data_IF_808444116246
#
_entry.id   IF_808444116246
#
_cell.length_a   1.000
_cell.length_b   1.000
_cell.length_c   1.000
_cell.angle_alpha   90.00
_cell.angle_beta   90.00
_cell.angle_gamma   90.00
#
_symmetry.space_group_name_H-M   'P 1'
#
loop_
_entity.id
_entity.type
_entity.pdbx_description
1 polymer ?
#
# COMPACT_ATOMS: atom_id res chain seq x y z
N UNK A 1 17.56 19.72 2.28
CA UNK A 1 16.99 19.63 3.48
C UNK A 1 15.72 18.32 3.51
N UNK A 2 16.63 17.64 4.75
CA UNK A 2 15.91 16.47 4.83
C UNK A 2 15.25 16.57 6.01
N UNK A 3 14.07 16.24 6.48
CA UNK A 3 13.39 15.84 7.64
C UNK A 3 12.95 14.56 8.06
N UNK A 4 14.13 14.07 8.78
CA UNK A 4 13.63 12.64 9.57
C UNK A 4 12.20 13.54 9.71
N UNK A 5 11.26 12.61 8.90
CA UNK A 5 10.00 12.60 9.99
C UNK A 5 10.44 11.12 10.75
N UNK A 6 10.12 11.39 12.09
CA UNK A 6 10.27 10.58 12.87
C UNK A 6 10.10 9.22 12.74
N UNK A 7 11.21 8.11 12.38
CA UNK A 7 10.56 6.68 12.44
C UNK A 7 9.86 6.93 13.10
N UNK A 8 8.73 6.73 13.77
CA UNK A 8 7.86 6.65 14.38
C UNK A 8 8.79 6.10 15.47
N UNK A 9 7.97 6.70 17.16
CA UNK A 9 8.79 5.83 17.80
C UNK A 9 6.96 4.86 18.36
N UNK A 10 7.03 4.38 17.29
CA UNK A 10 6.28 3.31 17.71
C UNK A 10 6.97 2.26 18.07
N UNK A 11 6.79 2.09 19.91
CA UNK A 11 7.68 1.14 20.62
C UNK A 11 7.53 -0.63 20.07
N UNK A 12 8.43 -0.56 19.29
CA UNK A 12 8.66 -1.89 18.02
C UNK A 12 9.93 -2.19 18.30
N UNK A 13 9.91 -3.79 18.33
CA UNK A 13 11.25 -4.79 18.51
C UNK A 13 12.47 -3.90 17.52
N UNK A 14 13.97 -3.47 17.83
CA UNK A 14 14.73 -2.84 17.18
C UNK A 14 15.03 -3.40 15.81
N UNK A 15 14.45 -4.11 15.54
CA UNK A 15 14.58 -5.39 13.83
C UNK A 15 13.48 -4.91 13.42
N UNK A 16 12.42 -4.19 13.57
CA UNK A 16 11.45 -3.96 12.83
C UNK A 16 11.83 -3.60 11.21
N UNK A 17 11.36 -4.20 10.25
CA UNK A 17 11.60 -4.15 8.97
C UNK A 17 11.45 -3.11 8.27
N UNK A 18 10.08 -2.35 8.73
CA UNK A 18 9.63 -0.99 8.71
C UNK A 18 10.66 0.10 8.69
N UNK A 19 11.40 0.05 9.81
CA UNK A 19 12.11 1.23 10.84
C UNK A 19 13.37 1.20 9.87
N UNK A 20 13.71 -0.56 9.91
CA UNK A 20 14.99 -0.33 9.22
C UNK A 20 15.34 -0.02 7.77
N UNK A 21 14.14 0.11 7.18
CA UNK A 21 14.49 0.85 5.78
C UNK A 21 14.18 2.09 5.95
N UNK A 22 12.96 2.47 6.48
CA UNK A 22 13.19 3.91 6.91
C UNK A 22 14.50 4.64 7.13
N UNK A 23 15.03 4.57 7.90
CA UNK A 23 16.51 5.01 8.24
C UNK A 23 17.37 4.86 7.20
N UNK A 24 16.97 3.28 6.33
CA UNK A 24 18.27 3.52 5.45
C UNK A 24 17.55 4.47 4.13
N UNK A 25 16.08 4.82 3.88
CA UNK A 25 16.36 5.23 3.41
C UNK A 25 16.64 6.93 3.35
N UNK A 26 16.84 7.68 4.82
CA UNK A 26 17.19 8.60 5.13
C UNK A 26 18.24 8.53 5.24
N UNK A 27 19.33 7.54 5.21
CA UNK A 27 20.77 7.79 5.45
C UNK A 27 21.33 8.08 4.11
N UNK A 28 20.03 7.49 3.08
CA UNK A 28 20.72 6.97 1.30
C UNK A 28 20.44 8.86 0.77
N UNK A 29 19.62 9.06 1.33
CA UNK A 29 19.24 10.44 0.31
C UNK A 29 20.19 11.39 0.95
N UNK A 30 20.23 11.37 2.48
CA UNK A 30 21.32 12.70 2.79
C UNK A 30 22.73 11.89 2.33
N UNK A 31 23.32 10.85 1.99
CA UNK A 31 24.78 10.70 1.75
C UNK A 31 24.98 11.09 -0.26
N UNK A 32 23.04 11.04 -0.80
CA UNK A 32 23.48 10.93 -2.40
C UNK A 32 23.60 12.39 -2.40
N UNK A 33 22.74 13.63 -1.30
CA UNK A 33 22.85 15.34 -1.76
C UNK A 33 24.48 15.57 -1.33
N UNK A 34 25.04 15.04 -0.25
CA UNK A 34 26.17 15.38 0.15
C UNK A 34 26.89 14.93 -0.71
N UNK A 35 27.73 13.73 -1.23
CA UNK A 35 28.16 13.07 -2.33
C UNK A 35 28.28 14.63 -3.46
N UNK A 36 26.75 15.24 -3.69
CA UNK A 36 26.82 16.35 -4.38
C UNK A 36 27.29 17.82 -4.22
N UNK A 37 27.28 17.96 -3.16
CA UNK A 37 28.18 18.74 -2.40
C UNK A 37 27.16 19.93 -1.67
N UNK A 38 25.88 18.99 -1.63
CA UNK A 38 24.76 19.57 -0.83
C UNK A 38 24.80 19.75 0.59
N UNK A 39 24.28 20.83 1.49
CA UNK A 39 23.87 21.02 2.96
C UNK A 39 22.50 20.16 3.31
N UNK A 40 22.99 19.02 4.29
CA UNK A 40 21.79 18.19 4.70
C UNK A 40 21.05 19.17 5.85
N UNK A 41 20.24 19.00 6.28
CA UNK A 41 19.49 19.51 7.58
C UNK A 41 18.53 18.12 7.94
N UNK A 42 18.47 17.71 8.66
CA UNK A 42 17.64 16.44 9.42
C UNK A 42 16.95 17.23 10.74
N UNK A 43 15.38 17.29 10.26
CA UNK A 43 14.62 17.74 11.32
C UNK A 43 14.32 16.37 12.24
N UNK A 44 14.27 16.57 13.56
CA UNK A 44 14.15 15.40 14.30
C UNK A 44 12.86 15.70 15.55
N UNK A 45 11.33 15.57 15.41
CA UNK A 45 10.26 15.96 15.42
C UNK A 45 9.22 15.31 15.02
N UNK A 46 8.02 14.84 16.11
CA UNK A 46 7.02 13.85 16.12
C UNK A 46 6.07 14.96 14.15
N UNK A 47 5.82 13.85 13.40
CA UNK A 47 5.58 14.38 12.16
C UNK A 47 4.05 14.90 12.12
N UNK A 48 3.18 14.89 13.08
CA UNK A 48 2.54 15.65 13.30
C UNK A 48 2.30 16.95 14.22
N UNK A 49 3.67 17.35 14.27
CA UNK A 49 4.26 18.81 14.88
C UNK A 49 4.52 19.49 13.86
N UNK A 50 4.97 18.81 12.73
CA UNK A 50 5.62 19.83 11.48
C UNK A 50 4.17 20.57 10.79
N UNK A 51 4.28 21.76 10.55
CA UNK A 51 3.82 22.58 9.57
C UNK A 51 4.65 22.93 8.24
N UNK A 52 3.84 23.47 7.06
CA UNK A 52 4.05 24.15 5.81
C UNK A 52 4.74 25.27 5.73
N UNK A 53 4.18 26.18 7.06
CA UNK A 53 5.73 27.07 7.52
C UNK A 53 6.43 27.04 7.52
N UNK A 54 6.73 26.16 9.11
CA UNK A 54 7.94 25.83 9.53
C UNK A 54 9.06 25.39 8.76
N UNK A 55 8.59 24.52 7.10
CA UNK A 55 9.21 23.88 5.94
C UNK A 55 9.73 25.43 5.19
N UNK A 56 8.49 26.01 5.19
CA UNK A 56 8.64 27.80 4.12
C UNK A 56 10.10 28.54 4.83
N UNK A 57 10.43 28.51 6.43
CA UNK A 57 11.13 29.26 7.43
C UNK A 57 12.46 28.99 6.94
N UNK A 58 12.39 27.94 6.51
CA UNK A 58 13.95 27.32 6.23
C UNK A 58 14.25 27.28 4.93
N UNK A 59 13.42 28.19 4.15
CA UNK A 59 13.65 28.06 2.81
C UNK A 59 14.78 26.62 1.85
N UNK A 60 14.62 25.63 1.85
CA UNK A 60 15.03 24.82 1.30
C UNK A 60 15.14 25.10 -0.37
N UNK A 61 16.15 24.52 -1.07
CA UNK A 61 16.16 24.55 -2.67
C UNK A 61 15.12 23.00 -2.60
N UNK A 62 15.44 21.39 -1.25
CA UNK A 62 14.31 20.58 -1.60
C UNK A 62 13.75 20.37 -0.60
N UNK A 63 13.05 19.92 -0.07
CA UNK A 63 11.96 19.25 0.86
C UNK A 63 11.31 17.60 0.78
N UNK A 64 11.92 16.91 1.83
CA UNK A 64 11.46 15.88 1.31
C UNK A 64 10.56 15.59 2.39
N UNK A 65 9.09 15.12 2.30
CA UNK A 65 8.18 14.74 3.64
C UNK A 65 7.17 13.51 3.88
N UNK A 66 7.59 12.92 5.00
CA UNK A 66 6.85 11.89 5.30
C UNK A 66 5.34 11.82 5.00
N UNK A 67 4.87 10.83 4.90
CA UNK A 67 3.63 10.18 5.18
C UNK A 67 2.46 11.59 5.05
N UNK A 68 2.60 12.10 3.86
CA UNK A 68 1.76 13.46 3.37
C UNK A 68 1.66 13.57 1.76
N UNK A 69 0.56 14.50 1.62
CA UNK A 69 0.34 14.52 0.14
C UNK A 69 0.40 15.86 0.30
N UNK A 70 0.62 16.50 -1.36
CA UNK A 70 0.28 18.08 -1.69
C UNK A 70 -0.95 18.57 -0.50
N UNK A 71 -2.21 17.95 -1.14
CA UNK A 71 -3.64 18.53 -0.96
C UNK A 71 -3.65 18.68 0.85
N UNK A 72 -2.87 17.84 1.43
CA UNK A 72 -2.85 17.58 3.50
C UNK A 72 -1.41 18.42 3.61
N UNK A 73 -0.64 18.47 2.93
CA UNK A 73 0.28 19.56 3.34
C UNK A 73 0.65 20.06 2.26
N UNK A 74 0.28 21.66 2.09
CA UNK A 74 0.33 22.07 0.81
C UNK A 74 1.59 23.10 1.48
N UNK A 75 2.79 23.27 0.64
CA UNK A 75 4.07 24.51 0.23
C UNK A 75 3.05 25.58 -1.15
N UNK A 76 3.12 26.26 -0.58
CA UNK A 76 2.90 27.39 -1.75
C UNK A 76 4.07 27.43 -2.51
N UNK A 77 3.24 27.21 -4.04
CA UNK A 77 4.91 27.44 -5.24
C UNK A 77 5.63 28.39 -5.12
N UNK A 78 4.85 29.58 -4.71
CA UNK A 78 5.61 30.87 -4.26
C UNK A 78 7.14 31.07 -3.62
N UNK A 79 6.88 29.92 -3.01
CA UNK A 79 8.05 29.44 -2.21
C UNK A 79 8.95 28.97 -2.99
N UNK A 80 9.15 28.80 -4.01
CA UNK A 80 10.07 27.44 -4.93
C UNK A 80 11.05 26.69 -4.38
N UNK A 81 10.16 25.88 -3.37
CA UNK A 81 11.02 24.86 -3.37
C UNK A 81 10.37 23.80 -3.67
N UNK A 82 11.57 22.70 -4.27
CA UNK A 82 11.09 21.30 -4.94
C UNK A 82 10.49 20.42 -3.34
N UNK A 83 9.54 20.39 -3.09
CA UNK A 83 8.83 19.07 -2.69
C UNK A 83 8.58 18.42 -2.92
N UNK A 84 9.24 16.88 -2.30
CA UNK A 84 8.79 15.46 -2.75
C UNK A 84 8.40 14.64 -1.78
N UNK A 85 6.91 14.51 -1.44
CA UNK A 85 6.65 13.81 -0.88
C UNK A 85 6.55 12.40 -0.68
N UNK A 86 7.43 11.55 0.57
CA UNK A 86 7.73 10.13 0.61
C UNK A 86 6.76 9.32 1.91
N UNK A 87 6.69 7.87 0.74
CA UNK A 87 5.54 6.96 1.47
C UNK A 87 6.53 5.36 1.26
N UNK A 88 6.20 4.51 2.19
CA UNK A 88 6.83 3.26 2.00
C UNK A 88 5.72 2.70 1.15
N UNK A 89 5.69 2.17 0.51
CA UNK A 89 5.37 1.19 -0.22
C UNK A 89 4.68 -0.45 0.79
N UNK A 90 3.56 -1.38 -0.07
CA UNK A 90 3.55 -2.74 0.30
C UNK A 90 5.09 -3.12 0.61
N UNK A 91 6.00 -2.62 -0.23
CA UNK A 91 7.03 -4.10 0.01
C UNK A 91 8.12 -2.85 1.10
N UNK A 92 9.00 -3.36 1.91
CA UNK A 92 9.20 -2.32 3.06
C UNK A 92 10.65 -1.67 2.41
N UNK A 93 11.05 -2.16 1.72
CA UNK A 93 12.46 -1.68 1.18
C UNK A 93 12.03 -0.57 -0.21
N UNK A 94 10.88 -0.53 -0.23
CA UNK A 94 10.57 0.00 -1.52
C UNK A 94 9.56 1.86 -1.02
N UNK A 95 9.73 2.71 -1.88
CA UNK A 95 9.26 3.91 -1.18
C UNK A 95 8.66 4.85 -2.18
N UNK A 96 7.45 5.27 -2.35
CA UNK A 96 7.11 6.18 -3.76
C UNK A 96 7.91 7.71 -3.11
N UNK A 97 8.41 8.50 -3.81
CA UNK A 97 8.72 9.43 -4.09
C UNK A 97 8.47 10.23 -4.61
N UNK A 98 7.63 11.45 -4.68
CA UNK A 98 6.64 12.07 -5.78
C UNK A 98 6.53 13.13 -5.04
N UNK A 99 5.90 14.43 -6.53
CA UNK A 99 5.26 15.50 -5.97
C UNK A 99 4.32 15.75 -5.78
N UNK A 100 3.50 14.78 -5.48
CA UNK A 100 2.04 15.37 -5.54
C UNK A 100 1.85 14.18 -3.72
N UNK A 101 2.33 13.14 -4.22
CA UNK A 101 1.35 11.86 -3.16
C UNK A 101 2.43 10.44 -3.30
N UNK A 102 1.27 9.79 -2.66
CA UNK A 102 1.55 8.11 -3.46
C UNK A 102 0.37 7.64 -3.47
N UNK A 103 0.52 6.44 -4.13
CA UNK A 103 -0.49 5.09 -4.92
C UNK A 103 -1.59 6.51 -5.22
N UNK A 104 -2.57 6.38 -5.29
CA UNK A 104 -3.62 7.02 -5.95
C UNK A 104 -3.54 8.45 -5.73
N UNK A 105 -2.47 9.30 -5.24
CA UNK A 105 -2.72 10.65 -4.81
C UNK A 105 -1.14 11.00 -5.75
N UNK A 106 -0.41 10.04 -5.88
CA UNK A 106 0.93 10.22 -6.91
C UNK A 106 0.59 11.11 -8.09
N UNK A 107 1.36 11.81 -8.76
CA UNK A 107 2.16 12.78 -9.66
C UNK A 107 1.92 11.53 -11.46
N UNK A 108 2.00 10.51 -10.77
CA UNK A 108 2.67 9.22 -11.64
C UNK A 108 0.70 8.15 -12.25
N UNK A 109 0.68 8.19 -13.15
CA UNK A 109 -0.49 7.52 -12.94
C UNK A 109 -0.20 6.05 -13.39
N UNK A 110 -1.03 4.86 -13.50
CA UNK A 110 -1.29 3.84 -13.62
C UNK A 110 -0.88 3.43 -15.36
N UNK A 111 -0.99 4.36 -15.76
CA UNK A 111 -0.85 4.34 -17.92
C UNK A 111 0.90 4.60 -17.83
N UNK A 112 1.53 5.70 -17.25
CA UNK A 112 2.49 5.76 -16.93
C UNK A 112 3.67 4.84 -17.09
N UNK A 113 2.92 4.13 -15.73
CA UNK A 113 3.57 3.12 -15.08
C UNK A 113 3.75 1.75 -16.51
N UNK A 114 2.76 2.13 -17.22
CA UNK A 114 2.35 0.95 -18.15
C UNK A 114 3.50 1.20 -19.36
N UNK A 115 3.64 2.27 -19.34
CA UNK A 115 4.61 3.32 -20.37
C UNK A 115 5.98 3.08 -20.21
N UNK A 116 6.29 3.09 -18.94
CA UNK A 116 7.66 3.12 -18.52
C UNK A 116 7.81 1.38 -18.23
N UNK A 117 6.99 0.45 -18.13
CA UNK A 117 7.41 -0.75 -17.87
C UNK A 117 7.46 -1.62 -19.35
N UNK A 118 8.92 -2.42 -19.34
CA UNK A 118 9.21 -3.25 -20.69
C UNK A 118 8.64 -4.78 -20.92
N UNK A 119 8.56 -5.40 -21.57
CA UNK A 119 7.51 -6.75 -21.70
C UNK A 119 8.68 -7.87 -20.93
N UNK A 120 9.03 -7.60 -19.36
CA UNK A 120 9.95 -8.02 -18.86
C UNK A 120 8.90 -8.63 -17.37
N UNK A 121 9.09 -10.15 -17.02
CA UNK A 121 8.79 -10.45 -15.84
C UNK A 121 10.02 -10.60 -14.42
N UNK A 122 11.20 -10.15 -14.83
CA UNK A 122 12.11 -9.75 -13.83
C UNK A 122 11.66 -9.00 -12.86
N UNK A 123 11.08 -8.19 -12.72
CA UNK A 123 10.68 -7.43 -11.07
C UNK A 123 9.27 -8.17 -10.65
N UNK A 124 8.62 -8.40 -11.78
CA UNK A 124 7.26 -9.23 -11.08
C UNK A 124 7.87 -10.74 -10.25
N UNK A 125 8.98 -11.43 -11.12
CA UNK A 125 9.50 -12.53 -10.58
C UNK A 125 9.40 -12.44 -9.20
N UNK A 126 10.64 -11.40 -8.82
CA UNK A 126 11.73 -11.14 -8.07
C UNK A 126 10.08 -10.58 -6.47
N UNK A 127 9.60 -9.75 -6.62
CA UNK A 127 8.82 -9.87 -5.56
C UNK A 127 7.53 -10.64 -5.46
N UNK A 128 6.85 -11.59 -6.84
CA UNK A 128 6.10 -12.67 -6.35
C UNK A 128 6.80 -14.01 -5.32
N UNK A 129 8.34 -14.07 -5.46
CA UNK A 129 9.00 -14.64 -4.73
C UNK A 129 9.12 -14.59 -3.27
N UNK A 130 9.16 -12.80 -3.11
CA UNK A 130 9.01 -12.35 -1.81
C UNK A 130 7.64 -12.44 -1.65
N UNK A 131 6.91 -12.14 -1.67
CA UNK A 131 5.48 -12.30 -1.15
C UNK A 131 4.97 -14.13 -0.95
N UNK A 132 5.26 -15.15 -2.16
CA UNK A 132 4.99 -16.48 -1.49
C UNK A 132 5.97 -16.94 -0.54
N UNK A 133 6.92 -16.19 -0.07
CA UNK A 133 7.78 -16.42 1.25
C UNK A 133 7.12 -16.21 2.21
N UNK A 134 5.76 -15.19 2.21
CA UNK A 134 5.01 -14.76 3.26
C UNK A 134 5.66 -13.70 3.97
N UNK A 135 6.42 -12.45 2.30
CA UNK A 135 7.12 -11.30 2.67
C UNK A 135 5.91 -10.26 2.51
N UNK A 136 5.46 -9.38 3.41
CA UNK A 136 4.62 -8.20 3.38
C UNK A 136 4.80 -7.16 4.27
N UNK A 137 4.93 -5.66 4.21
CA UNK A 137 5.05 -4.31 5.18
C UNK A 137 4.88 -4.56 6.79
N UNK A 138 3.97 -5.59 6.75
CA UNK A 138 3.13 -5.88 8.48
C UNK A 138 3.74 -7.69 8.89
N UNK A 139 4.75 -8.04 7.91
CA UNK A 139 4.77 -9.52 8.30
C UNK A 139 5.44 -9.81 10.09
N UNK A 140 6.10 -8.78 10.65
CA UNK A 140 6.22 -8.96 12.04
C UNK A 140 4.42 -8.69 12.37
N UNK A 141 3.55 -8.53 12.15
CA UNK A 141 2.19 -8.34 12.64
C UNK A 141 1.10 -9.65 12.10
N UNK A 142 1.72 -10.65 11.45
CA UNK A 142 0.85 -11.47 10.54
C UNK A 142 1.20 -12.72 11.28
N UNK A 143 -0.02 -13.48 11.93
CA UNK A 143 0.32 -14.64 12.65
C UNK A 143 0.89 -15.66 11.97
N UNK A 144 2.13 -16.10 12.66
CA UNK A 144 3.23 -17.23 11.84
C UNK A 144 2.79 -19.25 11.85
N UNK A 145 1.69 -19.15 12.61
CA UNK A 145 1.72 -20.62 12.67
C UNK A 145 -0.03 -20.50 11.61
N UNK A 146 0.51 -21.53 10.96
CA UNK A 146 -0.60 -22.27 9.94
C UNK A 146 -1.58 -22.44 10.80
N UNK A 147 -2.71 -22.06 10.44
CA UNK A 147 -4.24 -22.54 10.37
C UNK A 147 -5.29 -23.20 9.67
N UNK A 148 -5.68 -23.97 10.02
CA UNK A 148 -7.08 -24.10 9.00
C UNK A 148 -7.96 -23.58 9.16
N UNK A 149 -8.51 -23.33 7.55
CA UNK A 149 -9.89 -22.79 7.73
C UNK A 149 -11.13 -23.68 7.97
N UNK A 150 -12.20 -23.26 8.71
CA UNK A 150 -13.18 -23.97 8.96
C UNK A 150 -13.78 -24.77 7.66
N UNK A 151 -14.18 -26.35 8.01
CA UNK A 151 -14.08 -27.06 7.23
C UNK A 151 -15.91 -26.73 5.89
N UNK A 152 -16.28 -25.76 6.72
CA UNK A 152 -17.13 -25.33 6.09
C UNK A 152 -17.07 -24.07 4.85
N UNK A 153 -15.46 -23.61 4.62
CA UNK A 153 -15.49 -22.92 3.35
C UNK A 153 -14.65 -23.75 2.57
N UNK A 154 -15.45 -23.19 1.71
CA UNK A 154 -15.17 -23.81 0.54
C UNK A 154 -13.71 -23.36 0.07
N UNK A 155 -13.05 -24.41 -1.11
CA UNK A 155 -11.71 -24.76 -1.49
C UNK A 155 -11.47 -22.87 -2.37
N UNK A 156 -12.78 -22.68 -2.74
CA UNK A 156 -12.47 -20.91 -3.36
C UNK A 156 -13.59 -19.60 -2.96
N UNK A 157 -12.73 -18.77 -2.74
CA UNK A 157 -13.31 -17.40 -2.11
C UNK A 157 -13.06 -16.32 -2.34
N UNK A 158 -14.19 -15.19 -2.37
CA UNK A 158 -13.54 -14.07 -2.15
C UNK A 158 -13.06 -13.37 -0.91
N UNK A 159 -11.84 -12.87 -1.01
CA UNK A 159 -11.45 -12.40 -0.33
C UNK A 159 -11.55 -10.60 0.21
N UNK A 160 -12.15 -9.93 1.33
CA UNK A 160 -11.73 -9.10 1.12
C UNK A 160 -10.91 -8.77 2.76
N UNK A 161 -10.11 -8.16 2.25
CA UNK A 161 -8.72 -7.58 3.33
C UNK A 161 -9.43 -6.06 3.94
N UNK A 162 -9.83 -5.68 4.88
CA UNK A 162 -10.03 -4.65 5.61
C UNK A 162 -9.24 -3.57 5.60
N UNK A 163 -9.52 -2.22 5.45
CA UNK A 163 -8.64 -1.04 5.63
C UNK A 163 -8.86 -0.33 6.85
N UNK A 164 -8.20 0.53 7.19
CA UNK A 164 -8.30 1.51 8.18
C UNK A 164 -9.35 2.53 7.51
N UNK A 165 -10.26 2.95 8.05
CA UNK A 165 -11.36 3.48 7.66
C UNK A 165 -10.78 4.91 7.55
N UNK A 166 -10.06 4.83 8.47
CA UNK A 166 -9.63 6.87 8.80
C UNK A 166 -8.04 7.03 7.94
N UNK A 167 -7.75 6.09 7.13
CA UNK A 167 -6.55 6.02 6.31
C UNK A 167 -6.62 7.06 5.41
N UNK A 168 -5.41 7.87 5.24
CA UNK A 168 -5.26 9.29 3.82
C UNK A 168 -5.52 8.24 2.52
N UNK A 169 -5.77 7.38 2.16
CA UNK A 169 -5.92 6.44 1.03
C UNK A 169 -7.40 6.59 1.14
N UNK A 170 -7.76 6.03 1.69
CA UNK A 170 -10.04 5.91 1.78
C UNK A 170 -9.94 7.61 2.07
N UNK A 171 -9.94 8.44 2.45
CA UNK A 171 -9.97 9.94 2.73
C UNK A 171 -10.00 10.59 1.57
N UNK A 172 -9.38 10.41 0.67
CA UNK A 172 -8.91 11.31 -0.61
C UNK A 172 -9.05 10.84 -1.82
N UNK A 173 -8.50 9.11 -1.73
CA UNK A 173 -8.72 8.23 -3.02
C UNK A 173 -10.04 7.32 -2.95
N UNK A 174 -10.65 7.89 -2.53
CA UNK A 174 -12.07 6.68 -2.65
C UNK A 174 -13.39 7.60 -2.30
N UNK A 175 -14.23 7.33 -3.06
CA UNK A 175 -15.69 8.11 -3.17
C UNK A 175 -16.84 7.16 -2.23
N UNK A 176 -15.94 6.24 -1.86
CA UNK A 176 -16.94 4.84 -1.12
C UNK A 176 -16.35 4.38 0.64
N UNK A 177 -16.70 4.56 1.78
CA UNK A 177 -16.25 3.62 2.44
C UNK A 177 -15.67 2.40 2.47
N UNK A 178 -15.14 2.40 3.89
CA UNK A 178 -14.70 0.78 3.72
C UNK A 178 -15.82 -0.16 3.99
N UNK A 179 -16.73 0.22 4.44
CA UNK A 179 -17.86 -0.41 5.32
C UNK A 179 -19.00 -0.79 3.94
N UNK A 180 -18.93 0.85 3.18
CA UNK A 180 -19.91 0.21 2.14
C UNK A 180 -19.17 -0.63 0.78
N UNK A 181 -17.78 0.29 0.36
CA UNK A 181 -17.29 -1.27 -0.31
C UNK A 181 -17.49 -2.63 0.38
N UNK A 182 -17.72 -2.79 1.59
CA UNK A 182 -17.84 -4.27 2.21
C UNK A 182 -19.56 -4.71 1.63
N UNK A 183 -20.42 -3.69 2.40
CA UNK A 183 -21.68 -3.88 1.77
C UNK A 183 -21.72 -4.31 0.27
N UNK A 184 -21.44 -3.61 -0.46
CA UNK A 184 -21.16 -3.65 -2.02
C UNK A 184 -20.85 -4.78 -2.35
N UNK A 185 -19.46 -5.67 -1.77
CA UNK A 185 -18.95 -7.06 -1.95
C UNK A 185 -20.00 -7.81 -1.53
N UNK A 186 -20.47 -7.70 -0.02
CA UNK A 186 -21.62 -8.85 0.13
C UNK A 186 -22.80 -9.01 -0.61
N UNK A 187 -23.20 -7.79 -1.45
CA UNK A 187 -24.23 -7.81 -2.11
C UNK A 187 -23.87 -8.80 -3.50
N UNK A 188 -22.82 -8.24 -4.00
CA UNK A 188 -22.26 -8.52 -5.58
C UNK A 188 -22.01 -10.29 -5.05
N UNK A 189 -21.61 -10.64 -3.92
CA UNK A 189 -21.02 -11.76 -3.73
C UNK A 189 -22.46 -13.09 -3.81
N UNK A 190 -23.49 -12.67 -2.80
CA UNK A 190 -25.05 -12.91 -2.76
C UNK A 190 -25.61 -13.42 -4.84
N UNK A 191 -25.07 -12.22 -5.33
CA UNK A 191 -26.07 -12.39 -6.18
C UNK A 191 -25.10 -13.32 -7.41
N UNK A 192 -23.95 -13.19 -7.44
CA UNK A 192 -23.09 -14.29 -7.81
C UNK A 192 -22.49 -15.37 -7.04
N UNK A 193 -23.25 -15.99 -6.26
CA UNK A 193 -23.26 -16.85 -5.48
C UNK A 193 -22.03 -17.23 -4.87
N UNK A 194 -21.22 -16.62 -4.43
CA UNK A 194 -19.76 -17.03 -4.10
C UNK A 194 -19.61 -16.83 -2.44
N UNK A 195 -18.65 -17.42 -1.94
CA UNK A 195 -18.26 -17.01 -0.43
C UNK A 195 -17.65 -15.96 -0.24
N UNK A 196 -17.66 -15.42 0.90
CA UNK A 196 -17.13 -13.76 1.40
C UNK A 196 -16.28 -14.19 2.44
N UNK A 197 -14.92 -14.14 2.41
CA UNK A 197 -14.56 -14.38 3.72
C UNK A 197 -13.79 -12.58 4.31
N UNK A 198 -13.77 -11.92 5.27
CA UNK A 198 -13.53 -10.57 5.45
C UNK A 198 -12.35 -10.84 6.34
N UNK A 199 -11.27 -10.54 6.36
CA UNK A 199 -9.59 -10.58 6.81
C UNK A 199 -9.48 -8.86 7.46
N UNK A 200 -9.61 -8.85 8.97
CA UNK A 200 -9.34 -8.00 9.80
C UNK A 200 -7.97 -7.35 9.57
N UNK A 201 -7.63 -6.19 9.78
CA UNK A 201 -6.37 -5.33 9.62
C UNK A 201 -5.50 -5.63 10.54
N UNK A 202 -4.42 -5.75 10.61
CA UNK A 202 -3.83 -6.36 11.67
C UNK A 202 -2.63 -5.34 12.68
N UNK A 203 -2.95 -3.78 12.06
CA UNK A 203 -2.23 -2.81 12.71
C UNK A 203 -3.03 -2.26 14.04
N UNK A 204 -4.33 -1.98 13.17
CA UNK A 204 -5.59 -1.15 14.26
C UNK A 204 -7.49 -2.11 14.00
N UNK A 205 -7.01 -3.27 15.13
CA UNK A 205 -7.94 -4.40 15.47
C UNK A 205 -9.35 -3.15 15.99
N UNK A 206 -9.22 -2.07 16.78
CA UNK A 206 -9.84 -1.66 17.16
C UNK A 206 -10.89 -0.69 16.31
N UNK A 207 -10.48 -0.60 15.18
CA UNK A 207 -10.78 -0.04 14.11
C UNK A 207 -11.83 -0.55 13.16
N UNK A 208 -11.76 -2.09 13.35
CA UNK A 208 -12.34 -2.89 12.58
C UNK A 208 -13.62 -3.05 13.46
N UNK A 209 -14.16 -2.76 14.74
CA UNK A 209 -15.47 -3.54 15.25
C UNK A 209 -16.30 -2.75 14.50
N UNK A 210 -16.79 -1.88 13.47
CA UNK A 210 -17.87 -1.31 12.58
C UNK A 210 -18.38 -2.69 11.15
N UNK A 211 -16.93 -2.91 10.64
CA UNK A 211 -16.67 -3.94 9.77
C UNK A 211 -17.26 -5.12 10.17
N UNK A 212 -16.72 -5.59 11.59
CA UNK A 212 -16.93 -7.01 12.58
C UNK A 212 -18.63 -7.03 12.42
N UNK A 213 -18.83 -6.15 13.37
CA UNK A 213 -20.77 -6.36 13.51
C UNK A 213 -21.17 -6.16 11.75
N UNK A 214 -21.10 -5.72 10.78
CA UNK A 214 -21.62 -5.40 9.39
C UNK A 214 -21.36 -7.42 9.48
N UNK A 215 -20.03 -7.89 9.61
CA UNK A 215 -20.10 -9.20 8.89
C UNK A 215 -21.07 -10.35 9.98
N UNK A 216 -20.65 -9.75 11.36
CA UNK A 216 -21.84 -10.50 12.06
C UNK A 216 -23.45 -11.06 11.96
N UNK A 217 -23.84 -9.49 11.34
CA UNK A 217 -25.48 -8.90 11.35
C UNK A 217 -25.51 -9.87 9.69
N UNK A 218 -24.76 -10.03 9.01
CA UNK A 218 -25.02 -10.80 7.53
C UNK A 218 -24.76 -11.87 7.69
N UNK A 219 -23.60 -12.75 8.32
CA UNK A 219 -23.79 -14.25 8.25
C UNK A 219 -22.15 -14.01 7.53
N UNK A 220 -21.50 -13.21 7.43
CA UNK A 220 -20.36 -13.31 6.77
C UNK A 220 -19.25 -13.88 7.44
N UNK A 221 -18.00 -14.38 7.11
CA UNK A 221 -16.73 -15.01 7.72
C UNK A 221 -15.81 -13.81 7.76
N UNK A 222 -15.67 -13.67 9.21
CA UNK A 222 -14.69 -12.82 9.86
C UNK A 222 -14.03 -13.29 10.27
N UNK A 223 -11.93 -12.96 9.79
CA UNK A 223 -11.10 -13.69 10.57
C UNK A 223 -9.96 -12.79 10.51
N UNK A 224 -9.15 -12.18 11.80
CA UNK A 224 -7.53 -11.56 12.10
C UNK A 224 -6.94 -12.19 12.21
N UNK A 225 -6.71 -13.99 12.92
CA UNK A 225 -5.98 -14.76 13.65
C UNK A 225 -5.48 -15.77 12.12
N UNK A 226 -5.52 -15.10 10.90
CA UNK A 226 -4.60 -15.98 9.73
C UNK A 226 -3.62 -15.33 9.16
N UNK A 227 -2.68 -15.34 8.53
CA UNK A 227 -1.85 -14.84 7.67
C UNK A 227 -3.14 -14.01 6.31
N UNK A 228 -2.76 -13.22 5.75
CA UNK A 228 -3.13 -12.55 4.50
C UNK A 228 -2.48 -13.75 3.46
N UNK A 229 -1.30 -13.99 3.57
CA UNK A 229 -0.77 -15.30 2.26
C UNK A 229 -1.46 -16.05 2.43
N UNK A 230 -1.60 -16.33 3.35
CA UNK A 230 -2.36 -17.96 3.77
C UNK A 230 -4.33 -18.04 3.21
N UNK A 231 -4.67 -16.96 3.49
CA UNK A 231 -5.87 -16.59 2.93
C UNK A 231 -6.04 -16.44 1.08
N UNK A 232 -5.02 -15.66 0.99
CA UNK A 232 -4.81 -15.04 -0.33
C UNK A 232 -4.35 -16.56 -1.43
N UNK A 233 -3.71 -17.88 -1.01
CA UNK A 233 -3.27 -19.07 -1.37
C UNK A 233 -4.88 -19.52 -2.37
N UNK A 234 -6.18 -19.49 -1.52
CA UNK A 234 -7.05 -19.97 -1.82
C UNK A 234 -8.14 -19.22 -1.88
N UNK A 235 -8.01 -18.03 -2.40
CA UNK A 235 -8.72 -16.76 -2.92
C UNK A 235 -8.91 -16.89 -4.11
N UNK A 236 -10.40 -16.41 -5.07
CA UNK A 236 -10.20 -16.74 -6.65
C UNK A 236 -9.92 -14.96 -7.11
N UNK A 237 -10.96 -14.45 -6.02
CA UNK A 237 -10.74 -13.01 -6.44
C UNK A 237 -10.66 -12.29 -4.84
N UNK A 238 -9.59 -10.83 -5.01
CA UNK A 238 -9.31 -10.24 -3.88
C UNK A 238 -10.33 -8.95 -4.33
N UNK A 239 -10.82 -8.30 -3.26
CA UNK A 239 -11.81 -7.26 -3.47
C UNK A 239 -11.60 -6.18 -2.28
N UNK A 240 -10.70 -4.85 -2.44
CA UNK A 240 -10.41 -3.88 -1.41
C UNK A 240 -10.98 -2.77 -2.45
N UNK A 241 -10.65 -1.58 -1.50
CA UNK A 241 -10.41 -0.18 -1.81
C UNK A 241 -9.36 0.00 -2.23
N UNK A 242 -8.53 0.81 -2.16
CA UNK A 242 -7.05 1.13 -2.84
C UNK A 242 -5.93 0.15 -1.92
N UNK A 243 -6.49 -1.26 -1.04
CA UNK A 243 -4.67 -1.66 -0.38
C UNK A 243 -3.87 -2.40 -1.02
N UNK A 244 -2.87 -1.84 -0.33
CA UNK A 244 -1.52 -2.66 -0.34
C UNK A 244 -1.71 -4.19 -0.93
N UNK A 245 -2.41 -4.87 -0.27
CA UNK A 245 -3.05 -6.40 -0.20
C UNK A 245 -3.87 -6.50 -1.70
N UNK A 246 -3.78 -5.41 -2.76
CA UNK A 246 -4.22 -5.40 -3.53
C UNK A 246 -2.96 -6.38 -5.17
N UNK A 247 -1.84 -5.46 -4.51
CA UNK A 247 -0.50 -5.73 -5.09
C UNK A 247 -0.13 -6.78 -4.59
N UNK A 248 -0.50 -6.93 -3.48
CA UNK A 248 0.19 -8.78 -3.35
C UNK A 248 -0.79 -9.89 -4.18
N UNK A 249 -2.08 -9.84 -3.67
CA UNK A 249 -3.20 -10.45 -4.84
C UNK A 249 -2.56 -10.19 -6.10
N UNK A 250 -2.08 -9.21 -6.78
CA UNK A 250 -1.62 -9.49 -8.09
C UNK A 250 -0.62 -10.63 -8.50
N UNK A 251 0.46 -10.57 -7.47
CA UNK A 251 1.35 -11.41 -7.58
C UNK A 251 1.17 -13.05 -7.29
N UNK A 252 -0.11 -12.88 -6.30
CA UNK A 252 -0.80 -14.33 -5.91
C UNK A 252 -1.46 -14.60 -7.21
N UNK A 253 -1.52 -14.22 -8.39
CA UNK A 253 -1.90 -13.95 -9.69
C UNK A 253 -3.59 -14.18 -9.48
N UNK A 254 -4.17 -13.46 -8.37
CA UNK A 254 -5.53 -12.97 -8.55
C UNK A 254 -6.28 -12.45 -9.10
N UNK A 255 -7.40 -12.84 -9.41
CA UNK A 255 -8.33 -11.30 -9.76
C UNK A 255 -8.99 -10.27 -8.94
N UNK A 256 -8.28 -9.33 -9.29
CA UNK A 256 -8.37 -8.09 -8.03
C UNK A 256 -9.09 -7.32 -8.56
N UNK A 257 -10.11 -6.53 -7.52
CA UNK A 257 -11.29 -5.66 -7.76
C UNK A 257 -11.09 -4.62 -7.17
N UNK A 258 -11.10 -3.33 -7.41
CA UNK A 258 -10.83 -1.85 -6.67
C UNK A 258 -11.97 -1.27 -6.48
N UNK A 259 -12.29 -0.42 -5.60
CA UNK A 259 -13.55 0.40 -5.34
C UNK A 259 -12.57 2.11 -5.39
N UNK A 260 -11.63 2.22 -4.63
CA UNK A 260 -10.79 3.63 -4.83
C UNK A 260 -9.36 3.68 -5.82
N UNK A 261 -8.99 4.89 -5.89
CA UNK A 261 -8.06 5.42 -6.75
C UNK A 261 -6.83 4.53 -6.62
N UNK A 262 -5.78 4.08 -7.06
CA UNK A 262 -4.56 3.43 -7.18
C UNK A 262 -3.67 3.20 -8.29
N UNK A 263 -2.15 2.99 -8.25
CA UNK A 263 -1.64 3.10 -9.53
C UNK A 263 -1.61 2.06 -9.86
N UNK A 264 -2.42 0.70 -9.22
CA UNK A 264 -2.34 -0.70 -9.89
C UNK A 264 -3.84 -0.70 -10.32
N UNK A 265 -4.67 0.50 -10.32
CA UNK A 265 -6.00 0.23 -11.42
C UNK A 265 -5.91 -0.69 -12.91
N UNK A 266 -4.73 0.17 -13.49
CA UNK A 266 -4.45 0.07 -14.27
C UNK A 266 -4.55 -1.87 -14.99
N UNK A 267 -4.43 -2.53 -14.04
CA UNK A 267 -4.14 -3.84 -13.85
C UNK A 267 -5.34 -4.22 -13.39
N UNK A 268 -6.36 -3.86 -13.00
CA UNK A 268 -7.69 -4.22 -12.01
C UNK A 268 -8.56 -4.33 -12.76
N UNK A 269 -10.03 -4.95 -11.91
CA UNK A 269 -11.46 -4.22 -12.40
C UNK A 269 -11.83 -3.47 -11.35
N UNK A 270 -13.13 -3.32 -12.09
CA UNK A 270 -14.39 -2.54 -10.89
C UNK A 270 -15.51 -3.38 -10.36
N UNK A 271 -16.41 -3.46 -9.40
CA UNK A 271 -16.98 -4.42 -8.95
C UNK A 271 -18.41 -4.33 -9.74
N UNK A 272 -18.76 -3.70 -10.97
CA UNK A 272 -19.47 -3.55 -11.98
C UNK A 272 -19.09 -4.79 -12.83
N UNK A 273 -17.74 -5.21 -13.31
CA UNK A 273 -17.47 -6.19 -14.03
C UNK A 273 -17.51 -7.71 -13.14
N UNK A 274 -18.24 -7.26 -11.95
CA UNK A 274 -18.35 -8.81 -11.04
C UNK A 274 -17.70 -9.46 -10.37
N UNK A 275 -17.75 -10.34 -10.06
CA UNK A 275 -16.43 -11.17 -9.60
C UNK A 275 -15.94 -12.63 -10.26
N UNK A 276 -17.04 -12.87 -10.87
CA UNK A 276 -16.59 -14.46 -11.96
C UNK A 276 -15.41 -14.41 -13.02
N UNK A 277 -14.81 -12.98 -13.43
CA UNK A 277 -13.93 -12.78 -13.79
C UNK A 277 -12.51 -13.52 -14.03
N UNK A 278 -12.13 -13.78 -14.72
CA UNK A 278 -10.55 -14.77 -14.23
C UNK A 278 -9.38 -13.42 -13.93
N UNK A 279 -8.16 -14.27 -13.35
CA UNK A 279 -6.98 -13.12 -13.45
C UNK A 279 -6.85 -12.11 -14.42
N UNK A 280 -6.30 -11.27 -13.88
CA UNK A 280 -5.86 -10.13 -15.46
C UNK A 280 -4.68 -11.01 -16.41
N UNK A 281 -4.34 -10.17 -17.45
CA UNK A 281 -3.32 -10.76 -18.39
C UNK A 281 -1.89 -10.78 -17.38
N UNK A 282 -1.29 -11.94 -17.01
CA UNK A 282 0.15 -11.66 -16.64
C UNK A 282 0.74 -11.04 -17.11
N UNK A 283 1.07 -10.68 -18.72
CA UNK A 283 2.44 -9.86 -19.48
C UNK A 283 2.21 -8.58 -18.69
N UNK A 284 0.90 -7.87 -18.98
CA UNK A 284 0.36 -6.97 -18.82
C UNK A 284 0.19 -6.66 -16.71
N UNK A 285 0.54 -7.74 -15.88
CA UNK A 285 0.59 -7.03 -14.68
C UNK A 285 2.06 -7.41 -14.53
N UNK A 286 3.04 -7.94 -15.34
CA UNK A 286 4.48 -8.10 -15.26
C UNK A 286 5.41 -6.67 -15.70
N UNK A 287 4.29 -5.99 -16.90
CA UNK A 287 4.85 -5.11 -17.10
C UNK A 287 4.38 -3.47 -16.58
N UNK A 288 3.34 -3.74 -15.83
CA UNK A 288 3.11 -2.33 -14.78
C UNK A 288 4.03 -2.79 -13.63
N UNK A 289 4.35 -4.06 -13.14
CA UNK A 289 5.62 -4.13 -12.19
C UNK A 289 6.71 -3.55 -12.39
N UNK A 290 7.23 -3.59 -13.44
CA UNK A 290 8.36 -3.39 -14.23
C UNK A 290 8.48 -2.10 -13.98
N UNK A 291 7.38 -1.08 -14.25
CA UNK A 291 7.51 0.47 -14.53
C UNK A 291 7.05 0.98 -13.04
N UNK A 292 6.33 0.27 -12.58
CA UNK A 292 6.28 0.30 -10.74
C UNK A 292 7.61 0.45 -10.27
N UNK A 293 8.62 -0.60 -10.49
CA UNK A 293 9.43 -1.16 -10.34
C UNK A 293 10.97 0.08 -10.14
N UNK A 294 10.48 0.70 -11.77
CA UNK A 294 11.50 1.81 -11.88
C UNK A 294 10.84 2.97 -11.04
N UNK A 295 9.87 3.28 -10.87
CA UNK A 295 9.07 4.75 -10.45
C UNK A 295 9.51 4.52 -8.98
N UNK A 296 9.60 3.90 -8.39
CA UNK A 296 10.08 3.35 -6.35
C UNK A 296 11.25 3.47 -6.39
N UNK A 297 11.89 4.18 -5.51
CA UNK A 297 12.72 4.15 -4.77
C UNK A 297 13.25 2.59 -3.89
N UNK A 298 14.43 2.27 -4.22
CA UNK A 298 14.84 0.51 -3.24
C UNK A 298 15.78 1.29 -2.28
N UNK A 299 15.59 1.52 -1.15
CA UNK A 299 16.35 1.46 -0.20
C UNK A 299 17.69 0.92 -0.05
N UNK A 300 17.60 -0.34 -0.38
CA UNK A 300 18.55 -1.48 -0.42
C UNK A 300 19.74 -1.58 -1.45
N UNK A 301 19.67 -0.72 -2.70
CA UNK A 301 20.19 -0.50 -3.55
C UNK A 301 21.51 0.33 -3.32
N UNK A 302 22.69 0.28 -3.72
CA UNK A 302 23.81 1.10 -3.76
C UNK A 302 24.00 1.92 -5.05
N UNK A 303 23.65 3.07 -5.02
CA UNK A 303 23.57 3.96 -6.02
C UNK A 303 24.73 3.92 -6.82
N UNK A 304 24.71 3.58 -8.09
CA UNK A 304 25.91 3.51 -9.14
C UNK A 304 25.83 4.18 -9.74
#
# INVERSE_FOLDING_TARGET
MFKEGPVPEVEGPPNDPIRVHWANLVERLTQDHEEKGDTVEILKKPLWQFTPEEVCALKPDIAYIPHKEAHSFPIPEIENIDVRYYHQTVFPWRFYIDKLGFAGGASVTGEDLMEMGMNSHYHFDQLRKYTLSGGTKFQNLQPTEKKELPNYVPESYVLFPCQIPHDETIKYHSKVSVEEALSLTIKQCRKDKKFLIVKGHPVNPGSMQPLRKICSQQGIVYIDDMSIHQLLERAETVVCVNSGTGMEALLHRKNVITFGDCEYNVVTRRIEDGLTAGPPNQDRVARFFDGWCKWTYDSRKNIS
#
